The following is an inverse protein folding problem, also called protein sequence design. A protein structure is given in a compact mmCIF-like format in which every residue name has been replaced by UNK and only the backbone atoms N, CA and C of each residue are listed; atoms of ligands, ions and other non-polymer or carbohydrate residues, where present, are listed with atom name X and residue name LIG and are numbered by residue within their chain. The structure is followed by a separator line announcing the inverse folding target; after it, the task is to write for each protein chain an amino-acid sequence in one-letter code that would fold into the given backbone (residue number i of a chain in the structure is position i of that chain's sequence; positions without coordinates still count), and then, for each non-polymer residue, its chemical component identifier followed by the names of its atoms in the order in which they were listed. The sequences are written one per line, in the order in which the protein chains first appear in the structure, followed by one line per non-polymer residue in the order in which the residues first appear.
data_IF_365995282305
#
_entry.id   IF_365995282305
#
_cell.length_a   1.000
_cell.length_b   1.000
_cell.length_c   1.000
_cell.angle_alpha   90.00
_cell.angle_beta   90.00
_cell.angle_gamma   90.00
#
_symmetry.space_group_name_H-M   'P 1'
#
loop_
_entity.id
_entity.type
_entity.pdbx_description
1 polymer ?
#
# COMPACT_ATOMS: atom_id res chain seq x y z
N UNK A 1 -5.79 17.32 1.02
CA UNK A 1 -6.42 18.05 0.31
C UNK A 1 -6.07 18.68 -0.65
N UNK A 2 -4.53 19.63 -0.26
CA UNK A 2 -4.26 20.66 -1.54
C UNK A 2 -4.61 20.23 -2.62
N UNK A 3 -3.13 18.92 -3.04
CA UNK A 3 -3.14 18.52 -4.36
C UNK A 3 -4.34 18.25 -5.19
N UNK A 4 -5.87 17.21 -3.99
CA UNK A 4 -7.34 17.49 -5.12
C UNK A 4 -7.77 18.75 -5.41
N UNK A 5 -7.43 19.84 -4.83
CA UNK A 5 -7.87 21.08 -5.53
C UNK A 5 -7.33 21.82 -6.55
N UNK A 6 -6.03 21.35 -6.35
CA UNK A 6 -5.30 21.72 -7.14
C UNK A 6 -5.37 21.18 -8.66
N UNK A 7 -5.42 19.60 -8.77
CA UNK A 7 -5.63 18.98 -10.07
C UNK A 7 -7.11 18.50 -10.13
N UNK A 8 -8.17 19.39 -9.73
CA UNK A 8 -9.39 19.15 -9.77
C UNK A 8 -9.80 17.88 -9.94
N UNK A 9 -9.32 16.89 -9.17
CA UNK A 9 -9.51 15.54 -8.34
C UNK A 9 -11.21 15.79 -7.84
N UNK A 10 -12.12 15.74 -7.95
CA UNK A 10 -13.57 16.17 -7.47
C UNK A 10 -14.00 14.95 -6.94
N UNK A 11 -13.63 13.39 -7.18
CA UNK A 11 -13.80 12.30 -6.86
C UNK A 11 -12.94 11.79 -5.71
N UNK A 12 -12.15 12.51 -5.04
CA UNK A 12 -11.07 11.96 -4.10
C UNK A 12 -11.80 12.56 -2.52
N UNK A 13 -12.22 12.11 -1.83
CA UNK A 13 -12.86 12.52 -0.51
C UNK A 13 -11.84 12.21 0.30
N UNK A 14 -12.20 12.73 1.66
CA UNK A 14 -11.27 12.22 3.07
C UNK A 14 -11.90 11.08 3.62
N UNK A 15 -13.26 10.75 3.46
CA UNK A 15 -13.89 9.24 3.90
C UNK A 15 -13.12 8.04 2.93
N UNK A 16 -12.77 8.41 1.96
CA UNK A 16 -12.14 7.40 1.16
C UNK A 16 -13.06 6.55 0.34
N UNK A 17 -14.33 7.43 0.25
CA UNK A 17 -15.68 6.43 -0.51
C UNK A 17 -15.03 6.02 -2.28
N UNK A 18 -14.31 6.85 -2.52
CA UNK A 18 -14.08 6.23 -3.63
C UNK A 18 -12.34 6.06 -4.08
N UNK A 19 -12.32 4.87 -3.41
CA UNK A 19 -10.86 4.51 -2.91
C UNK A 19 -10.26 4.56 -3.83
N UNK A 20 -10.61 3.64 -5.58
CA UNK A 20 -9.83 3.61 -6.79
C UNK A 20 -9.39 5.38 -6.88
N UNK A 21 -10.14 6.23 -6.95
CA UNK A 21 -9.69 7.58 -7.44
C UNK A 21 -8.65 8.26 -6.14
N UNK A 22 -9.02 7.86 -4.82
CA UNK A 22 -7.99 7.98 -4.05
C UNK A 22 -6.31 7.70 -4.02
N UNK A 23 -6.64 6.51 -4.27
CA UNK A 23 -5.49 5.55 -4.44
C UNK A 23 -4.77 6.28 -5.89
N UNK A 24 -5.02 6.46 -6.81
CA UNK A 24 -4.66 7.39 -8.13
C UNK A 24 -3.73 8.54 -7.80
N UNK A 25 -4.73 9.35 -6.78
CA UNK A 25 -3.89 10.42 -6.76
C UNK A 25 -2.97 10.16 -5.89
N UNK A 26 -3.00 9.26 -5.02
CA UNK A 26 -1.91 8.76 -3.67
C UNK A 26 -1.11 8.59 -4.82
N UNK A 27 -0.98 7.64 -5.35
CA UNK A 27 -0.10 7.05 -6.29
C UNK A 27 0.80 8.01 -7.14
N UNK A 28 -0.28 9.14 -7.89
CA UNK A 28 0.38 10.16 -8.68
C UNK A 28 1.19 11.39 -7.71
N UNK A 29 0.96 11.43 -6.53
CA UNK A 29 1.56 12.26 -5.52
C UNK A 29 2.38 11.31 -4.86
N UNK A 30 2.79 10.32 -4.76
CA UNK A 30 3.89 9.39 -4.13
C UNK A 30 5.22 9.59 -5.68
N UNK A 31 4.68 9.20 -6.77
CA UNK A 31 6.03 9.00 -7.61
C UNK A 31 6.21 10.37 -7.65
N UNK A 32 5.96 11.74 -7.83
CA UNK A 32 6.10 13.14 -7.55
C UNK A 32 7.24 13.14 -6.60
N UNK A 33 7.11 12.91 -5.07
CA UNK A 33 7.20 12.85 -4.02
C UNK A 33 8.81 11.93 -4.00
N UNK A 34 8.54 10.99 -4.79
CA UNK A 34 9.87 9.79 -5.41
C UNK A 34 11.31 9.98 -5.82
N UNK A 35 10.71 11.17 -6.91
CA UNK A 35 10.91 11.71 -8.23
C UNK A 35 12.04 13.11 -7.00
N UNK A 36 11.17 13.56 -6.18
CA UNK A 36 11.56 14.95 -5.45
C UNK A 36 12.72 14.18 -4.67
N UNK A 37 12.65 13.18 -4.03
CA UNK A 37 13.61 12.51 -2.87
C UNK A 37 14.90 12.20 -3.80
N UNK A 38 14.57 11.59 -4.94
CA UNK A 38 16.38 11.54 -5.74
C UNK A 38 16.18 12.57 -6.29
N UNK A 39 16.14 13.30 -6.86
CA UNK A 39 16.54 14.98 -7.15
C UNK A 39 17.45 15.09 -6.12
N UNK A 40 17.12 15.27 -4.56
CA UNK A 40 17.40 15.43 -3.74
C UNK A 40 18.82 14.87 -3.09
N UNK A 41 18.74 13.89 -3.03
CA UNK A 41 19.64 12.18 -3.04
C UNK A 41 21.01 12.66 -4.16
N UNK A 42 20.72 12.75 -4.63
CA UNK A 42 21.46 13.27 -6.14
C UNK A 42 22.06 14.75 -6.17
N UNK A 43 21.51 15.28 -5.31
CA UNK A 43 21.59 16.68 -5.82
C UNK A 43 21.13 17.42 -7.07
N UNK A 44 20.63 17.04 -7.44
CA UNK A 44 20.16 17.30 -8.72
C UNK A 44 19.36 18.64 -8.79
N UNK A 45 19.45 19.98 -9.72
CA UNK A 45 18.37 21.06 -9.00
C UNK A 45 17.29 21.16 -10.00
N UNK A 46 17.14 20.37 -11.09
CA UNK A 46 16.02 20.15 -12.51
C UNK A 46 16.27 18.70 -12.67
N UNK A 47 15.19 18.43 -13.26
CA UNK A 47 14.70 17.23 -14.27
C UNK A 47 16.13 16.79 -14.86
N UNK A 48 16.79 18.02 -15.73
CA UNK A 48 17.46 17.54 -16.73
C UNK A 48 18.64 17.96 -16.35
N UNK A 49 19.18 17.98 -15.08
CA UNK A 49 20.71 18.40 -14.36
C UNK A 49 21.42 17.22 -14.41
N UNK A 50 22.85 17.50 -14.01
CA UNK A 50 23.55 16.00 -13.59
C UNK A 50 23.45 16.02 -11.99
N UNK A 51 24.13 14.56 -11.93
CA UNK A 51 23.99 14.10 -10.40
C UNK A 51 25.38 14.97 -10.41
N UNK A 52 25.40 15.37 -8.65
CA UNK A 52 26.95 16.29 -7.84
C UNK A 52 27.05 14.99 -7.16
N UNK A 53 26.17 13.86 -6.17
CA UNK A 53 26.64 13.45 -5.14
C UNK A 53 25.85 11.95 -5.74
N UNK A 54 26.41 10.54 -5.29
CA UNK A 54 26.13 9.53 -5.43
C UNK A 54 26.82 9.49 -7.03
N UNK A 55 27.22 10.07 -7.64
CA UNK A 55 27.70 9.51 -8.98
C UNK A 55 28.53 8.12 -9.65
N UNK A 56 28.04 7.50 -10.49
CA UNK A 56 28.65 6.33 -10.62
C UNK A 56 29.94 6.36 -10.90
N UNK A 57 31.07 5.83 -10.88
CA UNK A 57 32.49 5.59 -10.92
C UNK A 57 32.56 5.70 -12.43
N UNK A 58 33.73 5.79 -12.36
CA UNK A 58 33.77 5.77 -14.17
C UNK A 58 34.22 4.37 -14.98
N UNK A 59 34.48 3.10 -14.09
CA UNK A 59 34.56 1.99 -14.93
C UNK A 59 33.13 1.29 -14.57
N UNK A 60 32.43 1.78 -13.77
CA UNK A 60 30.47 1.23 -13.86
C UNK A 60 30.03 1.73 -15.00
N UNK A 61 30.46 3.54 -15.46
CA UNK A 61 29.69 4.14 -16.54
C UNK A 61 29.81 3.77 -17.87
N UNK A 62 31.51 3.51 -18.10
CA UNK A 62 31.96 3.01 -19.39
C UNK A 62 32.12 1.33 -19.43
N UNK A 63 31.66 0.60 -18.31
CA UNK A 63 30.83 -0.95 -18.37
C UNK A 63 31.99 -2.03 -18.21
N UNK A 64 33.05 -1.39 -17.62
CA UNK A 64 34.39 -2.42 -16.93
C UNK A 64 33.78 -2.71 -15.74
N UNK A 65 32.60 -1.99 -15.28
CA UNK A 65 32.32 -2.24 -13.43
C UNK A 65 31.13 -2.63 -13.34
N UNK A 66 30.92 -3.00 -11.98
CA UNK A 66 29.25 -3.74 -11.73
C UNK A 66 28.36 -2.94 -11.56
N UNK A 67 27.68 -2.96 -12.37
CA UNK A 67 26.76 -1.58 -12.07
C UNK A 67 25.35 -2.37 -10.87
N UNK A 68 25.14 -3.78 -11.48
CA UNK A 68 24.57 -4.09 -9.98
C UNK A 68 24.83 -3.76 -8.73
N UNK A 69 26.22 -4.27 -8.25
CA UNK A 69 26.83 -3.61 -7.52
C UNK A 69 26.69 -1.99 -6.69
N UNK A 70 26.95 -1.32 -7.44
CA UNK A 70 26.91 -0.32 -7.67
C UNK A 70 25.19 0.71 -7.74
N UNK A 71 24.10 -0.26 -8.42
CA UNK A 71 22.85 0.25 -8.13
C UNK A 71 22.33 -0.17 -6.70
N UNK A 72 22.52 -1.21 -6.33
CA UNK A 72 22.43 -1.93 -5.22
C UNK A 72 22.56 -0.97 -3.79
N UNK A 73 24.05 -0.64 -3.70
CA UNK A 73 24.82 0.21 -2.87
C UNK A 73 23.97 1.04 -2.65
N UNK A 74 23.14 2.23 -3.96
CA UNK A 74 22.83 3.48 -4.10
C UNK A 74 21.13 3.64 -3.71
N UNK A 75 20.98 2.32 -3.93
CA UNK A 75 19.32 1.81 -3.41
C UNK A 75 19.62 1.68 -1.99
N UNK A 76 20.16 0.72 -1.67
CA UNK A 76 20.52 0.91 0.24
C UNK A 76 20.75 1.95 0.87
N UNK A 77 21.70 2.87 0.50
CA UNK A 77 21.83 4.14 0.86
C UNK A 77 20.70 4.91 0.86
N UNK A 78 19.90 4.99 -0.29
CA UNK A 78 18.31 5.97 -0.69
C UNK A 78 17.47 5.04 0.72
N UNK A 79 17.58 3.72 0.67
CA UNK A 79 16.28 3.31 1.74
C UNK A 79 16.72 3.47 2.83
N UNK A 80 17.83 3.86 3.55
CA UNK A 80 18.22 4.18 5.33
C UNK A 80 18.29 5.52 4.99
N UNK A 81 18.48 6.49 4.08
CA UNK A 81 18.05 7.71 4.26
C UNK A 81 16.96 8.45 4.41
N UNK A 82 15.74 7.29 3.45
CA UNK A 82 14.93 8.26 3.48
C UNK A 82 13.47 7.46 3.51
N UNK A 83 13.74 6.14 3.79
CA UNK A 83 12.55 5.20 4.06
C UNK A 83 12.57 4.78 5.50
N UNK A 84 14.07 4.02 5.95
CA UNK A 84 13.82 3.67 7.18
C UNK A 84 13.80 5.11 8.41
N UNK A 85 13.30 4.69 9.19
CA UNK A 85 13.32 6.13 10.38
C UNK A 85 14.58 5.54 11.09
N UNK A 86 15.42 6.86 11.25
CA UNK A 86 16.44 6.75 12.21
C UNK A 86 16.02 7.27 13.58
N UNK A 87 16.49 5.93 14.49
CA UNK A 87 16.10 6.71 15.84
C UNK A 87 16.50 7.68 16.12
N UNK A 88 16.76 8.80 16.66
CA UNK A 88 17.83 9.69 16.79
C UNK A 88 18.59 8.92 18.54
N UNK A 89 19.43 8.48 18.06
CA UNK A 89 20.42 7.24 19.12
C UNK A 89 20.26 8.45 19.95
N UNK A 90 20.42 9.84 20.40
CA UNK A 90 20.59 10.16 21.23
C UNK A 90 19.52 11.02 22.25
N UNK A 91 18.52 11.23 21.95
CA UNK A 91 17.54 11.44 22.48
C UNK A 91 16.76 10.57 23.72
N UNK A 92 16.94 10.83 24.99
CA UNK A 92 15.96 9.90 25.79
C UNK A 92 14.56 10.71 25.84
N UNK A 93 13.36 10.33 25.75
CA UNK A 93 12.24 10.68 25.78
C UNK A 93 12.21 12.12 26.78
N UNK A 94 12.44 13.20 26.72
CA UNK A 94 11.98 13.90 27.94
C UNK A 94 10.81 14.83 26.83
N UNK A 95 9.15 14.89 27.95
CA UNK A 95 8.61 15.71 27.75
C UNK A 95 9.37 17.23 27.62
N UNK A 96 9.13 18.22 26.61
CA UNK A 96 9.01 19.21 26.46
C UNK A 96 10.26 20.34 26.10
N UNK A 97 11.03 19.43 25.28
CA UNK A 97 11.80 20.78 24.48
C UNK A 97 11.29 21.20 23.26
N UNK A 98 10.72 22.60 22.84
CA UNK A 98 10.34 21.91 21.07
C UNK A 98 11.62 22.32 20.21
N UNK A 99 12.40 21.32 20.01
CA UNK A 99 13.46 20.98 18.73
C UNK A 99 13.29 21.56 18.09
N UNK A 100 13.75 22.67 17.05
CA UNK A 100 13.05 22.72 15.51
C UNK A 100 12.46 21.64 14.80
N UNK A 101 11.56 21.48 14.54
CA UNK A 101 11.25 20.30 14.17
C UNK A 101 10.91 20.74 12.46
N UNK A 102 10.87 20.38 11.44
CA UNK A 102 10.86 20.60 10.02
C UNK A 102 9.68 19.66 10.05
N UNK A 103 8.37 19.99 10.23
CA UNK A 103 7.05 19.55 9.91
C UNK A 103 7.14 19.00 8.36
N UNK A 104 7.10 19.69 7.35
CA UNK A 104 6.96 19.48 5.93
C UNK A 104 8.23 18.52 5.65
N UNK A 105 9.41 18.44 6.25
CA UNK A 105 10.34 17.29 5.98
C UNK A 105 9.61 15.68 6.55
N UNK A 106 9.48 15.88 7.80
CA UNK A 106 8.59 14.67 8.31
C UNK A 106 7.29 14.16 7.95
N UNK A 107 6.69 15.06 7.19
CA UNK A 107 5.62 14.53 6.66
C UNK A 107 5.45 14.05 5.36
N UNK A 108 6.80 14.79 4.60
CA UNK A 108 7.14 14.21 3.05
C UNK A 108 7.70 12.67 3.38
N UNK A 109 8.88 12.22 4.29
CA UNK A 109 9.16 11.18 4.85
C UNK A 109 7.94 10.26 5.10
N UNK A 110 7.45 10.70 5.76
CA UNK A 110 6.36 9.89 6.25
C UNK A 110 4.99 8.93 4.61
N UNK A 111 4.96 10.20 4.30
CA UNK A 111 4.21 10.08 2.85
C UNK A 111 5.20 8.93 1.73
N UNK A 112 6.13 9.01 1.71
CA UNK A 112 7.08 8.40 1.33
C UNK A 112 6.79 6.95 1.61
N UNK A 113 7.38 6.81 2.59
CA UNK A 113 7.43 5.78 3.02
C UNK A 113 5.69 4.50 2.96
N UNK A 114 4.85 5.18 3.08
CA UNK A 114 3.28 4.70 3.16
C UNK A 114 3.44 4.34 1.25
N UNK A 115 3.46 5.65 0.53
CA UNK A 115 3.92 4.98 -0.53
C UNK A 115 4.62 3.99 -1.61
N UNK A 116 5.48 3.68 -0.64
CA UNK A 116 6.16 2.32 -1.21
C UNK A 116 5.78 1.28 -0.45
N UNK A 117 5.00 1.36 0.87
CA UNK A 117 4.61 0.32 1.62
C UNK A 117 3.54 -0.02 0.38
N UNK A 118 2.40 0.47 0.32
CA UNK A 118 1.02 0.81 -0.34
C UNK A 118 1.53 -0.10 -2.44
N UNK A 119 2.26 0.69 -2.60
CA UNK A 119 3.32 -0.07 -3.85
C UNK A 119 4.08 -0.98 -4.05
N UNK A 120 4.50 -1.69 -2.85
CA UNK A 120 4.98 -2.93 -2.79
C UNK A 120 4.22 -4.08 -2.29
N UNK A 121 3.08 -3.81 -1.75
CA UNK A 121 1.60 -4.67 -1.22
C UNK A 121 1.10 -5.00 -2.78
N UNK A 122 0.63 -3.79 -3.58
CA UNK A 122 0.07 -4.08 -5.02
C UNK A 122 0.51 -4.97 -5.97
N UNK A 123 1.99 -4.54 -6.04
CA UNK A 123 2.97 -5.22 -6.42
C UNK A 123 3.56 -6.28 -6.45
N UNK A 124 3.43 -7.35 -4.88
CA UNK A 124 3.53 -8.50 -4.80
C UNK A 124 2.48 -9.53 -4.84
N UNK A 125 1.00 -8.31 -4.89
CA UNK A 125 -0.02 -9.25 -5.22
C UNK A 125 -0.43 -9.13 -6.73
N UNK A 126 0.30 -8.40 -7.71
CA UNK A 126 0.40 -8.50 -9.59
C UNK A 126 0.98 -9.41 -9.29
N UNK A 127 2.33 -9.46 -9.27
CA UNK A 127 3.14 -10.68 -9.11
C UNK A 127 2.90 -11.96 -9.20
N UNK A 128 1.80 -12.36 -7.93
CA UNK A 128 1.24 -13.73 -7.27
C UNK A 128 2.21 -13.64 -5.97
N UNK A 129 3.64 -12.89 -5.47
CA UNK A 129 4.00 -13.23 -4.58
C UNK A 129 3.97 -13.44 -3.02
N UNK A 130 3.53 -14.45 -2.54
CA UNK A 130 2.95 -15.06 -1.90
C UNK A 130 3.79 -14.46 -0.29
N UNK A 131 5.08 -15.03 -0.64
CA UNK A 131 6.26 -14.68 0.74
C UNK A 131 6.49 -13.20 1.14
N UNK A 132 6.40 -12.13 -0.19
CA UNK A 132 6.80 -10.58 -0.18
C UNK A 132 5.74 -10.57 0.73
N UNK A 133 4.10 -10.82 0.36
CA UNK A 133 3.10 -10.21 0.97
C UNK A 133 3.09 -10.77 2.30
N UNK A 134 3.24 -11.97 2.51
CA UNK A 134 3.39 -12.52 3.75
C UNK A 134 4.62 -11.63 4.90
N UNK A 135 5.53 -11.30 4.33
CA UNK A 135 6.49 -10.46 4.96
C UNK A 135 5.68 -9.01 5.49
N UNK A 136 5.36 -8.26 4.02
CA UNK A 136 4.24 -6.98 4.59
C UNK A 136 3.12 -7.12 5.46
N UNK A 137 2.57 -7.89 5.52
CA UNK A 137 1.78 -8.48 6.54
C UNK A 137 2.28 -8.09 7.66
N UNK A 138 3.93 -8.42 8.22
CA UNK A 138 4.30 -8.52 9.72
C UNK A 138 4.68 -6.99 9.85
N UNK A 139 4.84 -6.22 8.54
CA UNK A 139 5.06 -4.39 8.85
C UNK A 139 3.73 -3.74 8.89
N UNK A 140 2.88 -4.68 8.66
CA UNK A 140 1.26 -3.48 8.44
C UNK A 140 0.50 -3.94 9.82
N UNK A 141 0.91 -4.95 10.21
CA UNK A 141 0.76 -5.30 11.56
C UNK A 141 0.96 -4.40 12.95
N UNK A 142 1.89 -3.66 12.55
CA UNK A 142 2.76 -2.97 13.43
C UNK A 142 2.17 -1.19 12.95
N UNK A 143 1.88 -0.98 12.02
CA UNK A 143 0.78 0.00 11.53
C UNK A 143 -0.61 0.47 12.10
N UNK A 144 -1.20 -0.98 11.39
CA UNK A 144 -2.64 -1.00 12.16
C UNK A 144 -2.20 -0.97 13.73
N UNK A 145 -1.84 -1.45 14.76
CA UNK A 145 -1.21 -1.39 16.15
C UNK A 145 -0.85 -0.19 16.27
N UNK A 146 -0.06 0.90 15.81
CA UNK A 146 0.49 1.99 16.34
C UNK A 146 -0.84 2.99 16.15
N UNK A 147 -2.09 2.73 15.04
CA UNK A 147 -3.05 3.53 15.21
C UNK A 147 -4.38 2.86 15.73
N UNK A 148 -4.78 3.62 16.82
CA UNK A 148 -6.12 2.86 17.66
C UNK A 148 -7.58 2.77 16.76
N UNK A 149 -7.27 3.26 15.52
CA UNK A 149 -8.68 3.12 14.69
C UNK A 149 -8.55 1.98 14.56
N UNK A 150 -7.28 0.93 14.02
CA UNK A 150 -7.20 -0.10 12.98
C UNK A 150 -7.28 -1.25 14.17
N UNK A 151 -7.48 -1.55 15.08
CA UNK A 151 -7.05 -2.65 16.26
C UNK A 151 -7.51 -3.67 15.28
N UNK A 152 -8.48 -4.08 14.88
CA UNK A 152 -9.42 -5.25 13.95
C UNK A 152 -8.23 -5.96 12.99
N UNK A 153 -7.88 -4.70 12.20
CA UNK A 153 -7.00 -5.33 10.87
C UNK A 153 -5.98 -5.73 11.81
N UNK A 154 -5.14 -5.12 13.06
CA UNK A 154 -3.84 -5.38 13.55
C UNK A 154 -4.15 -7.24 13.96
N UNK A 155 -5.48 -7.37 14.73
CA UNK A 155 -5.63 -9.09 15.15
C UNK A 155 -5.75 -9.53 13.90
N UNK A 156 -6.15 -9.06 12.81
CA UNK A 156 -6.24 -10.13 11.58
C UNK A 156 -4.89 -10.39 10.93
N UNK A 157 -4.27 -9.31 11.26
CA UNK A 157 -3.09 -9.90 10.06
C UNK A 157 -1.68 -10.66 11.50
N UNK A 158 -2.19 -10.68 12.73
CA UNK A 158 -1.93 -11.11 13.80
C UNK A 158 -2.15 -12.68 13.66
N UNK A 159 -3.60 -12.94 13.13
CA UNK A 159 -3.90 -14.59 13.07
C UNK A 159 -2.87 -14.70 11.96
N UNK A 160 -3.48 -14.57 10.91
CA UNK A 160 -2.54 -14.32 9.62
C UNK A 160 -1.29 -15.01 9.97
N UNK A 161 -0.24 -14.09 10.73
CA UNK A 161 1.16 -14.51 10.43
C UNK A 161 1.36 -15.35 11.35
N UNK A 162 0.57 -15.85 12.65
CA UNK A 162 0.52 -17.27 13.71
C UNK A 162 0.22 -18.54 13.05
N UNK A 163 -1.09 -18.22 12.24
CA UNK A 163 -1.18 -19.19 10.93
C UNK A 163 0.05 -19.86 10.20
N UNK A 164 0.80 -18.77 9.00
CA UNK A 164 1.83 -19.04 8.67
C UNK A 164 2.75 -19.50 9.28
N UNK A 165 3.45 -18.95 10.61
CA UNK A 165 4.78 -19.17 10.89
C UNK A 165 4.73 -20.07 12.64
N UNK A 166 3.10 -20.80 12.82
CA UNK A 166 2.87 -21.43 13.91
C UNK A 166 2.40 -22.49 13.93
N UNK A 167 1.07 -22.40 13.37
CA UNK A 167 0.10 -23.63 13.37
C UNK A 167 0.22 -24.47 12.49
N UNK A 168 0.72 -23.74 11.14
CA UNK A 168 1.18 -25.11 9.93
C UNK A 168 2.30 -25.13 10.05
N UNK A 169 2.16 -26.30 9.01
CA UNK A 169 3.31 -27.01 8.23
C UNK A 169 4.14 -25.57 7.25
N UNK A 170 5.48 -26.55 7.03
CA UNK A 170 6.23 -25.17 6.11
C UNK A 170 5.27 -25.50 4.69
N UNK A 171 4.81 -26.72 4.27
CA UNK A 171 4.03 -26.92 2.97
C UNK A 171 2.98 -26.82 3.35
N UNK A 172 1.98 -26.17 4.23
CA UNK A 172 0.97 -25.94 4.39
C UNK A 172 1.17 -24.21 4.17
N UNK A 173 2.09 -23.47 5.43
CA UNK A 173 2.30 -22.36 5.22
C UNK A 173 2.40 -22.13 3.92
N UNK A 174 3.47 -22.35 2.56
CA UNK A 174 3.85 -22.46 1.43
C UNK A 174 2.61 -21.84 1.07
N UNK A 175 1.86 -23.11 0.97
CA UNK A 175 0.32 -23.33 0.24
C UNK A 175 -0.34 -22.07 1.06
N UNK A 176 -1.03 -21.56 1.64
CA UNK A 176 -1.52 -20.69 3.04
C UNK A 176 -1.20 -19.18 1.87
N UNK A 177 0.14 -19.23 1.98
CA UNK A 177 0.80 -17.42 1.64
C UNK A 177 0.31 -17.48 -0.21
N UNK A 178 0.59 -18.51 -0.39
CA UNK A 178 0.30 -18.12 -2.13
C UNK A 178 -1.30 -18.54 -2.70
N UNK A 179 -2.15 -19.38 -1.67
CA UNK A 179 -3.45 -19.29 -2.17
C UNK A 179 -4.29 -17.96 -1.15
N UNK A 180 -3.41 -16.81 -0.96
CA UNK A 180 -3.70 -15.65 -0.94
C UNK A 180 -4.49 -14.95 -2.45
N UNK A 181 -3.68 -14.82 -2.81
CA UNK A 181 -3.44 -14.34 -4.61
C UNK A 181 -4.24 -15.64 -5.73
N UNK A 182 -5.05 -14.75 -5.86
CA UNK A 182 -5.93 -15.47 -7.49
C UNK A 182 -5.52 -15.08 -8.77
N UNK A 183 -5.34 -15.77 -9.93
CA UNK A 183 -4.85 -15.50 -10.85
C UNK A 183 -5.99 -16.30 -11.53
N UNK A 184 -7.67 -15.19 -11.36
CA UNK A 184 -8.63 -15.94 -12.09
C UNK A 184 -9.03 -15.46 -13.68
N UNK A 185 -8.19 -14.81 -14.35
CA UNK A 185 -8.54 -13.99 -15.63
C UNK A 185 -7.51 -14.37 -16.32
N UNK A 186 -5.75 -15.06 -15.81
CA UNK A 186 -5.01 -15.38 -16.77
C UNK A 186 -4.11 -14.51 -16.62
N UNK A 187 -2.87 -14.95 -17.39
CA UNK A 187 -2.11 -13.33 -17.82
C UNK A 187 -1.39 -13.17 -17.02
N UNK A 188 0.19 -12.49 -17.36
CA UNK A 188 0.85 -11.98 -16.44
C UNK A 188 0.52 -10.73 -15.48
N UNK A 189 0.35 -10.67 -14.17
CA UNK A 189 0.09 -8.95 -13.67
C UNK A 189 -1.53 -8.74 -13.63
N UNK A 190 -1.96 -9.92 -13.47
CA UNK A 190 -3.08 -10.27 -13.42
C UNK A 190 -3.94 -10.50 -12.46
N UNK A 191 -3.26 -10.97 -11.49
CA UNK A 191 -3.64 -11.71 -9.94
C UNK A 191 -4.23 -9.79 -9.42
N UNK A 192 -5.00 -10.71 -8.18
CA UNK A 192 -5.96 -10.06 -6.92
C UNK A 192 -5.97 -10.59 -5.78
N UNK A 193 -6.35 -10.47 -5.03
CA UNK A 193 -6.64 -10.66 -3.57
C UNK A 193 -7.67 -11.68 -3.67
N UNK A 194 -7.53 -12.61 -3.02
CA UNK A 194 -8.81 -13.73 -2.56
C UNK A 194 -9.79 -13.42 -1.99
N UNK A 195 -10.05 -12.18 -1.02
CA UNK A 195 -10.90 -11.70 -0.97
C UNK A 195 -11.68 -10.63 -1.80
N UNK A 196 -10.68 -10.26 -2.27
CA UNK A 196 -11.46 -9.18 -3.47
C UNK A 196 -12.31 -10.34 -4.53
N UNK A 197 -11.77 -11.36 -4.84
CA UNK A 197 -12.17 -12.43 -5.95
C UNK A 197 -13.88 -12.79 -5.60
N UNK A 198 -13.39 -13.30 -4.15
CA UNK A 198 -14.27 -13.88 -3.52
C UNK A 198 -15.56 -12.40 -3.44
N UNK A 199 -15.35 -11.45 -3.00
CA UNK A 199 -16.44 -10.21 -3.01
C UNK A 199 -16.69 -10.11 -4.51
N UNK A 200 -16.33 -10.04 -5.66
CA UNK A 200 -16.66 -10.05 -7.51
C UNK A 200 -17.58 -11.03 -7.03
N UNK A 201 -17.49 -12.30 -6.99
CA UNK A 201 -18.34 -13.42 -7.11
C UNK A 201 -19.47 -12.95 -6.27
N UNK A 202 -19.29 -12.77 -4.84
CA UNK A 202 -20.54 -12.62 -4.35
C UNK A 202 -21.82 -11.34 -4.63
N UNK A 203 -20.74 -9.94 -5.15
CA UNK A 203 -20.84 -9.34 -6.26
C UNK A 203 -22.59 -9.85 -7.32
N UNK A 204 -21.67 -10.77 -7.85
CA UNK A 204 -22.26 -11.58 -9.22
C UNK A 204 -23.79 -12.62 -8.80
N UNK A 205 -23.17 -12.96 -7.69
CA UNK A 205 -24.44 -14.16 -7.10
C UNK A 205 -25.77 -13.02 -6.51
N UNK A 206 -25.42 -12.21 -5.89
CA UNK A 206 -26.52 -11.50 -5.22
C UNK A 206 -26.81 -10.49 -6.90
N UNK A 207 -26.27 -10.26 -7.68
CA UNK A 207 -27.27 -9.48 -8.70
C UNK A 207 -27.85 -10.22 -9.42
N UNK A 208 -27.22 -11.69 -9.57
CA UNK A 208 -28.53 -13.06 -9.67
C UNK A 208 -29.71 -13.00 -9.30
N UNK A 209 -29.29 -13.33 -7.92
CA UNK A 209 -30.83 -13.51 -7.22
C UNK A 209 -31.41 -12.51 -6.93
N UNK A 210 -30.79 -10.92 -7.62
CA UNK A 210 -31.97 -9.57 -7.58
C UNK A 210 -33.16 -10.17 -8.97
N UNK A 211 -32.37 -10.48 -9.59
CA UNK A 211 -32.81 -10.71 -11.46
C UNK A 211 -34.03 -12.11 -11.06
N UNK A 212 -33.84 -12.87 -10.06
CA UNK A 212 -35.23 -13.88 -9.94
C UNK A 212 -36.09 -13.51 -9.89
N UNK A 213 -36.72 -12.48 -9.24
CA UNK A 213 -37.88 -11.57 -8.91
C UNK A 213 -38.24 -11.99 -7.58
N UNK A 214 -39.46 -12.71 -7.68
CA UNK A 214 -40.68 -13.28 -6.09
C UNK A 214 -39.70 -14.72 -5.97
N UNK A 215 -39.29 -15.29 -7.12
CA UNK A 215 -39.04 -16.85 -7.02
C UNK A 215 -37.47 -16.99 -6.24
N UNK A 216 -37.38 -16.63 -5.06
CA UNK A 216 -36.21 -16.94 -4.16
C UNK A 216 -36.67 -17.64 -3.53
N UNK A 217 -36.43 -18.84 -3.46
CA UNK A 217 -36.81 -20.58 -2.88
C UNK A 217 -34.98 -20.45 -2.84
N UNK A 218 -34.91 -21.37 -1.30
CA UNK A 218 -33.98 -22.01 -1.08
C UNK A 218 -33.27 -23.08 -2.34
N UNK A 219 -33.79 -23.93 -2.97
CA UNK A 219 -33.29 -24.26 -4.12
C UNK A 219 -32.95 -23.44 -4.92
N UNK A 220 -33.68 -22.45 -5.55
CA UNK A 220 -33.60 -21.49 -6.84
C UNK A 220 -31.90 -21.11 -6.41
N UNK A 221 -31.69 -20.26 -5.03
CA UNK A 221 -31.03 -19.47 -4.82
C UNK A 221 -29.08 -20.63 -4.54
N UNK A 222 -29.49 -21.90 -4.17
CA UNK A 222 -28.42 -22.58 -4.21
C UNK A 222 -28.18 -23.36 -5.60
N UNK A 223 -29.13 -23.43 -6.43
CA UNK A 223 -28.82 -23.95 -7.93
C UNK A 223 -28.09 -22.32 -8.60
N UNK A 224 -28.51 -20.77 -8.46
CA UNK A 224 -27.81 -20.33 -9.38
C UNK A 224 -26.34 -20.30 -8.61
N UNK A 225 -25.98 -20.23 -7.27
CA UNK A 225 -24.62 -20.63 -6.55
C UNK A 225 -23.99 -21.25 -6.90
N UNK A 226 -24.18 -22.59 -7.55
CA UNK A 226 -23.60 -23.23 -8.30
C UNK A 226 -22.87 -23.02 -9.68
N UNK A 227 -24.36 -22.48 -10.20
CA UNK A 227 -23.78 -22.01 -11.65
C UNK A 227 -23.01 -20.15 -11.85
N UNK A 228 -23.10 -19.49 -10.46
CA UNK A 228 -22.36 -18.56 -10.29
C UNK A 228 -20.71 -18.05 -10.95
N UNK A 229 -20.09 -18.86 -10.88
CA UNK A 229 -18.66 -18.75 -11.25
C UNK A 229 -18.61 -19.25 -12.79
N UNK A 230 -19.71 -20.16 -13.35
CA UNK A 230 -20.04 -20.13 -14.89
C UNK A 230 -20.35 -19.19 -15.84
N UNK A 231 -21.21 -18.29 -14.87
CA UNK A 231 -22.19 -17.23 -15.42
C UNK A 231 -21.09 -15.66 -16.30
N UNK A 232 -20.29 -15.54 -15.92
CA UNK A 232 -19.78 -14.95 -16.66
C UNK A 232 -19.14 -15.02 -18.04
N UNK A 233 -18.63 -16.48 -17.62
CA UNK A 233 -17.95 -17.14 -19.23
C UNK A 233 -19.46 -17.47 -20.03
N UNK A 234 -20.78 -17.87 -20.00
CA UNK A 234 -21.57 -17.99 -20.57
C UNK A 234 -21.97 -17.02 -21.62
N UNK A 235 -21.88 -15.74 -20.34
CA UNK A 235 -22.13 -13.81 -21.21
C UNK A 235 -21.56 -13.43 -22.13
N UNK A 236 -20.07 -14.05 -21.95
CA UNK A 236 -19.14 -13.56 -22.60
C UNK A 236 -18.94 -14.31 -23.56
N UNK A 237 -18.98 -15.58 -23.87
CA UNK A 237 -19.36 -16.33 -25.03
C UNK A 237 -20.70 -15.93 -25.98
N UNK A 238 -21.61 -15.88 -25.14
CA UNK A 238 -22.93 -15.39 -26.04
C UNK A 238 -22.84 -14.21 -26.85
N UNK A 239 -22.15 -12.86 -25.80
CA UNK A 239 -21.52 -11.47 -26.62
C UNK A 239 -20.48 -11.57 -27.53
N UNK A 240 -19.70 -12.57 -27.66
CA UNK A 240 -18.49 -12.93 -28.64
C UNK A 240 -19.64 -13.65 -29.69
N UNK A 241 -20.47 -14.29 -29.45
CA UNK A 241 -21.12 -15.09 -30.56
C UNK A 241 -22.09 -14.19 -31.44
N UNK A 242 -22.53 -13.55 -30.27
CA UNK A 242 -23.80 -12.65 -30.86
C UNK A 242 -23.43 -11.07 -31.67
N UNK A 243 -21.63 -11.10 -31.57
CA UNK A 243 -21.16 -9.67 -31.88
C UNK A 243 -21.27 -8.43 -31.17
N UNK A 244 -21.50 -8.25 -29.90
CA UNK A 244 -21.79 -7.59 -29.14
C UNK A 244 -20.54 -7.57 -28.48
N UNK A 245 -19.83 -5.80 -29.36
CA UNK A 245 -19.21 -5.56 -28.27
C UNK A 245 -19.60 -5.09 -27.00
N UNK A 246 -18.37 -5.81 -26.08
CA UNK A 246 -18.45 -5.66 -24.60
C UNK A 246 -18.58 -3.86 -24.03
N UNK A 247 -19.37 -3.21 -23.80
CA UNK A 247 -18.72 -2.41 -23.41
C UNK A 247 -17.48 -2.04 -22.27
N UNK A 248 -16.42 -1.66 -22.96
CA UNK A 248 -15.05 -1.77 -22.12
C UNK A 248 -15.61 -0.49 -20.85
N UNK A 249 -15.92 -1.18 -19.58
CA UNK A 249 -15.19 -0.41 -18.75
C UNK A 249 -14.23 0.49 -18.03
N UNK A 250 -13.33 0.23 -19.13
CA UNK A 250 -12.39 0.72 -19.28
C UNK A 250 -12.41 2.33 -19.16
N UNK A 251 -12.50 3.03 -18.05
CA UNK A 251 -12.56 4.17 -18.17
C UNK A 251 -10.39 4.71 -18.73
N UNK A 252 -10.76 5.34 -19.81
CA UNK A 252 -9.58 5.71 -19.92
C UNK A 252 -8.82 6.00 -18.83
N UNK A 253 -8.00 5.79 -18.36
CA UNK A 253 -6.96 6.19 -17.40
C UNK A 253 -6.25 7.37 -17.62
N UNK A 254 -6.80 8.62 -17.64
CA UNK A 254 -6.20 9.55 -17.69
C UNK A 254 -4.61 9.35 -17.40
N UNK A 255 -4.05 10.11 -18.10
CA UNK A 255 -2.21 10.03 -17.79
C UNK A 255 -1.91 10.66 -16.71
N UNK A 256 -1.63 9.76 -15.66
CA UNK A 256 -1.21 10.28 -14.50
C UNK A 256 0.22 11.53 -14.35
N UNK A 257 0.54 11.55 -15.48
CA UNK A 257 1.94 11.87 -15.99
C UNK A 257 1.46 14.02 -15.92
N UNK A 258 0.33 14.27 -15.96
CA UNK A 258 0.44 15.64 -16.26
C UNK A 258 0.17 16.52 -15.11
N UNK A 259 -0.75 15.21 -13.58
CA UNK A 259 -0.57 15.78 -12.61
C UNK A 259 0.61 15.32 -11.93
N UNK A 260 1.61 14.47 -11.89
CA UNK A 260 2.83 13.79 -11.61
C UNK A 260 3.78 15.34 -11.79
N UNK A 261 3.57 15.88 -12.93
CA UNK A 261 4.38 17.07 -13.54
C UNK A 261 3.90 18.54 -12.20
N UNK A 262 2.93 18.76 -12.56
CA UNK A 262 2.21 19.72 -11.54
C UNK A 262 2.66 19.96 -10.38
N UNK A 263 2.66 18.21 -9.63
CA UNK A 263 3.40 18.23 -8.14
C UNK A 263 4.46 18.41 -8.11
N UNK A 264 5.44 17.81 -9.10
CA UNK A 264 6.79 17.84 -9.20
C UNK A 264 6.89 19.31 -9.08
N UNK A 265 6.51 19.84 -9.91
CA UNK A 265 7.00 21.72 -10.03
C UNK A 265 6.79 22.23 -8.76
N UNK A 266 5.90 21.56 -8.24
CA UNK A 266 5.71 22.23 -6.23
C UNK A 266 6.84 21.89 -5.64
N UNK A 267 6.78 20.31 -5.67
CA UNK A 267 8.23 19.93 -4.72
C UNK A 267 9.52 20.17 -5.06
N UNK A 268 9.90 21.11 -6.21
CA UNK A 268 10.89 21.04 -6.86
C UNK A 268 11.49 22.70 -5.82
N UNK A 269 10.25 23.60 -5.61
CA UNK A 269 10.16 24.64 -5.62
C UNK A 269 10.46 24.27 -3.70
N UNK A 270 9.54 23.77 -3.31
CA UNK A 270 9.32 23.41 -1.85
C UNK A 270 10.77 22.78 -0.97
N UNK A 271 11.29 22.16 -1.93
CA UNK A 271 12.42 21.63 -1.63
C UNK A 271 12.04 20.59 -0.34
N UNK A 272 10.90 19.48 -0.58
CA UNK A 272 10.81 18.83 0.51
C UNK A 272 11.08 18.23 1.77
N UNK A 273 12.18 17.52 1.19
CA UNK A 273 13.50 16.56 1.85
C UNK A 273 14.94 17.66 2.21
N UNK A 274 15.04 18.50 2.19
CA UNK A 274 15.86 19.56 2.57
C UNK A 274 15.91 19.79 4.24
N UNK A 275 16.16 19.83 4.74
CA UNK A 275 16.47 20.01 6.36
C UNK A 275 16.24 21.35 6.66
N UNK A 276 15.11 22.31 6.78
CA UNK A 276 14.85 23.57 7.19
C UNK A 276 14.42 23.83 8.79
N UNK A 277 14.88 24.05 9.58
CA UNK A 277 14.63 24.45 11.16
C UNK A 277 13.39 25.21 11.05
N UNK A 278 12.15 24.87 11.96
CA UNK A 278 10.60 24.91 12.78
C UNK A 278 10.24 25.43 10.82
N UNK A 279 10.42 24.63 9.86
CA UNK A 279 9.78 24.98 8.77
C UNK A 279 7.83 24.12 9.12
N UNK A 280 6.87 24.96 9.02
CA UNK A 280 5.59 24.67 8.88
C UNK A 280 5.05 25.42 7.69
N UNK A 281 4.22 24.39 7.44
CA UNK A 281 3.02 24.51 5.87
C UNK A 281 1.66 24.67 6.41
N UNK A 282 1.00 25.54 5.97
CA UNK A 282 -0.37 25.31 6.26
C UNK A 282 -1.25 24.71 5.51
N UNK A 283 -0.28 24.05 4.69
CA UNK A 283 -1.39 22.55 4.09
C UNK A 283 -1.25 21.41 5.20
N UNK A 284 -0.09 21.64 5.91
CA UNK A 284 0.71 20.21 7.22
C UNK A 284 0.20 20.64 8.39
N UNK A 285 -1.12 21.30 8.82
CA UNK A 285 -1.09 22.29 10.36
C UNK A 285 -0.76 20.79 11.40
N UNK A 286 -1.83 19.26 11.05
CA UNK A 286 -1.35 18.41 11.87
C UNK A 286 -0.34 16.68 10.95
N UNK A 287 0.31 17.48 10.54
CA UNK A 287 1.45 16.41 10.16
C UNK A 287 1.69 15.71 11.07
N UNK A 288 1.79 14.24 11.48
CA UNK A 288 1.19 13.45 12.39
C UNK A 288 3.25 12.81 12.25
N UNK A 289 4.09 12.64 12.84
CA UNK A 289 4.98 11.85 13.01
C UNK A 289 4.70 9.96 12.58
N UNK A 290 5.48 9.52 11.93
CA UNK A 290 5.24 8.53 11.67
C UNK A 290 4.99 7.58 12.78
N UNK A 291 4.17 7.19 12.43
CA UNK A 291 2.94 6.06 13.65
C UNK A 291 3.84 4.67 13.74
N UNK A 292 4.93 4.70 13.35
CA UNK A 292 5.75 3.57 14.03
C UNK A 292 6.74 4.14 15.04
N UNK A 293 6.77 5.67 15.18
CA UNK A 293 7.48 6.39 16.03
C UNK A 293 6.73 6.41 17.59
N UNK A 294 5.39 6.58 16.97
CA UNK A 294 4.31 6.39 18.07
C UNK A 294 4.22 5.23 18.66
N UNK A 295 4.78 3.99 18.27
CA UNK A 295 4.08 2.73 18.89
C UNK A 295 4.90 2.21 20.32
N UNK A 296 4.33 2.23 21.00
CA UNK A 296 4.02 2.00 22.97
C UNK A 296 4.80 0.31 22.92
N UNK A 297 6.09 -0.07 22.23
CA UNK A 297 6.85 -1.40 22.24
C UNK A 297 6.29 -2.03 23.34
N UNK A 298 6.54 -1.35 24.72
CA UNK A 298 6.24 -2.55 25.79
C UNK A 298 4.51 -3.00 25.89
N UNK A 299 3.58 -2.00 25.28
CA UNK A 299 2.32 -1.90 25.26
C UNK A 299 1.91 -3.31 23.90
N UNK A 300 2.31 -3.34 22.71
CA UNK A 300 2.66 -3.76 21.84
C UNK A 300 2.77 -5.28 22.23
N UNK A 301 4.29 -5.72 22.76
CA UNK A 301 4.53 -6.89 23.35
C UNK A 301 3.79 -7.39 24.57
N UNK A 302 3.18 -6.74 25.31
CA UNK A 302 2.34 -6.98 26.20
C UNK A 302 0.54 -7.61 25.25
N UNK A 303 0.22 -7.00 24.47
CA UNK A 303 -1.09 -7.46 23.45
C UNK A 303 -0.78 -8.60 22.75
N UNK A 304 0.67 -8.77 22.10
CA UNK A 304 1.05 -9.63 21.26
C UNK A 304 1.03 -10.96 22.05
N UNK A 305 1.20 -11.12 23.29
CA UNK A 305 1.63 -12.15 24.07
C UNK A 305 -0.57 -12.24 24.78
N UNK A 306 -0.68 -11.73 24.98
CA UNK A 306 -2.42 -11.77 25.10
C UNK A 306 -2.60 -12.15 24.13
N UNK A 307 -3.04 -11.76 23.13
CA UNK A 307 -3.47 -12.66 22.11
C UNK A 307 -3.54 -13.69 21.39
N UNK A 308 -1.58 -13.85 21.29
CA UNK A 308 -1.62 -15.48 20.95
C UNK A 308 -1.62 -16.70 22.35
N UNK A 309 -1.63 -16.02 23.42
CA UNK A 309 -2.35 -17.14 24.36
C UNK A 309 -3.64 -17.65 24.75
N UNK A 310 -4.68 -16.26 24.12
CA UNK A 310 -5.95 -16.65 23.51
C UNK A 310 -6.08 -17.43 22.60
N UNK A 311 -5.85 -17.69 21.35
CA UNK A 311 -5.65 -18.25 20.28
C UNK A 311 -4.97 -19.20 20.42
N UNK A 312 -4.21 -19.92 21.08
CA UNK A 312 -3.45 -20.83 21.54
C UNK A 312 -4.27 -21.65 22.17
N UNK A 313 -5.36 -21.51 23.15
CA UNK A 313 -6.39 -22.01 24.08
C UNK A 313 -7.65 -21.92 23.97
N UNK A 314 -8.33 -21.54 22.03
CA UNK A 314 -9.07 -21.39 22.22
C UNK A 314 -10.17 -20.86 22.62
N UNK A 315 -9.16 -19.45 23.44
CA UNK A 315 -10.11 -18.47 24.64
C UNK A 315 -11.05 -17.64 23.60
N UNK A 316 -12.00 -17.05 23.29
CA UNK A 316 -12.27 -16.34 22.28
C UNK A 316 -11.98 -14.33 22.35
N UNK A 317 -11.60 -14.22 21.58
CA UNK A 317 -11.20 -12.78 21.15
C UNK A 317 -11.89 -11.57 22.02
N UNK A 318 -11.72 -11.62 22.87
CA UNK A 318 -12.70 -10.24 23.84
C UNK A 318 -12.30 -9.25 23.06
N UNK A 319 -12.84 -8.37 22.37
CA UNK A 319 -12.57 -6.90 21.48
C UNK A 319 -12.63 -5.80 22.76
N UNK A 320 -11.12 -5.45 23.32
CA UNK A 320 -10.79 -4.68 24.21
C UNK A 320 -11.10 -3.50 23.71
N UNK A 321 -12.11 -2.86 23.38
CA UNK A 321 -12.66 -1.31 23.57
C UNK A 321 -11.64 -0.15 24.29
N UNK A 322 -10.54 -0.30 23.23
CA UNK A 322 -9.66 1.25 24.18
C UNK A 322 -9.33 2.56 22.97
#
# INVERSE_FOLDING_TARGET
MHYREKLQRRNVTQDVKHFEECEQLFISVGRAYTVAALLQFFQIETTEGSPKCNIPPHDVLHGDGDKELYFNTVLDKFVEEYLIPTPDANVPHPVADQQSTDLVKEYSLCLLRYFFILTDVKDAVREGDGDRLATLHKLLLLHFKSDSGYNAYAIEMLIVILQNEVFLTEAESHQSKWAAIANWKGGNGNNIEMDLLQENINRDLKKGIKCMGANKTDKSIERLSRAAGGLDEIIRNFDEQVGVKARSSSHSHKSSTYDEQQVLGDLIQLKPFLSIENRKHDCFPDASSDTLATLKWDAFLKWLKHHKRNLLMDAPVEDEEY
#
